data_IF_260832011610
#
_entry.id   IF_260832011610
#
_cell.length_a   1.000
_cell.length_b   1.000
_cell.length_c   1.000
_cell.angle_alpha   90.00
_cell.angle_beta   90.00
_cell.angle_gamma   90.00
#
_symmetry.space_group_name_H-M   'P 1'
#
loop_
_entity.id
_entity.type
_entity.pdbx_description
1 polymer ?
#
# COMPACT_ATOMS: atom_id res chain seq x y z
N UNK A 1 7.21 7.22 -26.24
CA UNK A 1 5.69 6.58 -25.74
C UNK A 1 5.67 5.61 -24.21
N UNK A 2 6.99 4.91 -24.03
CA UNK A 2 6.73 3.98 -23.27
C UNK A 2 7.61 4.33 -22.06
N UNK A 3 8.79 5.49 -22.01
CA UNK A 3 9.47 5.56 -20.96
C UNK A 3 8.44 6.79 -19.78
N UNK A 4 7.35 7.39 -20.27
CA UNK A 4 6.35 8.40 -19.41
C UNK A 4 5.93 7.19 -18.73
N UNK A 5 5.46 5.86 -19.08
CA UNK A 5 4.51 4.74 -18.58
C UNK A 5 5.23 4.56 -17.02
N UNK A 6 6.72 4.60 -17.73
CA UNK A 6 7.47 3.73 -16.48
C UNK A 6 7.76 4.50 -15.01
N UNK A 7 8.16 6.36 -15.43
CA UNK A 7 8.00 6.98 -14.27
C UNK A 7 6.35 7.21 -13.44
N UNK A 8 5.76 7.13 -14.01
CA UNK A 8 4.36 6.95 -13.90
C UNK A 8 4.29 5.88 -12.66
N UNK A 9 4.80 4.51 -13.45
CA UNK A 9 4.64 3.11 -12.47
C UNK A 9 5.56 3.52 -11.16
N UNK A 10 6.92 4.08 -11.25
CA UNK A 10 7.66 3.98 -10.29
C UNK A 10 7.23 4.87 -9.30
N UNK A 11 6.53 6.56 -9.45
CA UNK A 11 5.96 7.22 -8.75
C UNK A 11 5.02 6.87 -7.79
N UNK A 12 4.14 5.42 -8.53
CA UNK A 12 2.71 5.00 -8.07
C UNK A 12 2.94 3.60 -7.15
N UNK A 13 4.55 3.45 -7.33
CA UNK A 13 5.31 2.44 -6.40
C UNK A 13 5.42 3.20 -4.98
N UNK A 14 6.25 4.30 -5.29
CA UNK A 14 6.60 4.90 -4.50
C UNK A 14 5.48 5.47 -3.20
N UNK A 15 4.65 6.05 -3.66
CA UNK A 15 3.20 6.38 -2.79
C UNK A 15 2.67 5.54 -2.39
N UNK A 16 2.65 3.91 -3.14
CA UNK A 16 1.59 3.26 -2.66
C UNK A 16 2.40 2.62 -1.20
N UNK A 17 4.10 2.58 -1.30
CA UNK A 17 4.72 1.84 -0.24
C UNK A 17 4.61 2.75 0.77
N UNK A 18 4.73 4.16 0.57
CA UNK A 18 4.82 5.06 1.65
C UNK A 18 3.11 4.99 2.50
N UNK A 19 1.86 5.31 1.47
CA UNK A 19 0.54 5.13 2.37
C UNK A 19 0.71 4.04 2.99
N UNK A 20 1.14 2.62 2.13
CA UNK A 20 0.57 1.85 3.27
C UNK A 20 1.77 1.19 4.67
N UNK A 21 2.77 2.31 4.53
CA UNK A 21 3.66 2.13 5.76
C UNK A 21 2.69 2.60 7.29
N UNK A 22 2.36 3.51 7.21
CA UNK A 22 1.00 4.17 8.36
C UNK A 22 0.02 3.09 8.51
N UNK A 23 -0.60 2.44 7.53
CA UNK A 23 -1.34 1.11 7.92
C UNK A 23 -1.28 -0.09 8.08
N UNK A 24 0.11 -0.23 8.17
CA UNK A 24 0.77 -1.44 8.18
C UNK A 24 0.88 -1.39 9.85
N UNK A 25 1.25 -0.24 9.98
CA UNK A 25 1.85 0.44 11.48
C UNK A 25 0.23 0.01 12.46
N UNK A 26 -0.36 0.96 11.73
CA UNK A 26 -2.28 0.74 12.40
C UNK A 26 -2.85 -0.65 12.50
N UNK A 27 -2.89 -1.27 11.24
CA UNK A 27 -2.97 -2.85 11.16
C UNK A 27 -2.39 -3.78 12.20
N UNK A 28 -1.18 -3.42 12.61
CA UNK A 28 -0.52 -4.18 13.32
C UNK A 28 -0.49 -4.21 14.28
N UNK A 29 -1.47 -2.95 15.60
CA UNK A 29 -1.89 -2.66 16.66
C UNK A 29 -2.89 -2.97 16.90
N UNK A 30 -4.31 -3.58 15.94
CA UNK A 30 -5.43 -3.59 15.71
C UNK A 30 -5.37 -5.01 16.37
N UNK A 31 -6.24 -5.39 16.91
CA UNK A 31 -7.25 -6.88 16.99
C UNK A 31 -7.47 -7.22 15.74
N UNK A 32 -6.44 -8.61 15.40
CA UNK A 32 -6.56 -9.19 14.22
C UNK A 32 -8.30 -9.94 13.71
N UNK A 33 -8.96 -9.22 12.69
CA UNK A 33 -10.20 -9.68 12.35
C UNK A 33 -11.24 -8.77 12.99
N UNK A 34 -10.79 -7.43 13.60
CA UNK A 34 -11.88 -6.19 13.93
C UNK A 34 -11.91 -5.51 12.78
N UNK A 35 -12.94 -4.60 12.79
CA UNK A 35 -13.67 -3.85 11.54
C UNK A 35 -12.54 -3.03 11.49
N UNK A 36 -11.66 -2.48 12.26
CA UNK A 36 -10.79 -1.24 12.06
C UNK A 36 -9.54 -2.38 11.40
N UNK A 37 -9.12 -3.61 11.86
CA UNK A 37 -8.14 -4.38 11.01
C UNK A 37 -8.31 -4.54 10.02
N UNK A 38 -9.60 -4.57 9.18
CA UNK A 38 -10.49 -4.52 7.90
C UNK A 38 -10.25 -3.18 6.94
N UNK A 39 -10.02 -2.21 7.52
CA UNK A 39 -10.45 -0.95 7.28
C UNK A 39 -8.68 -0.51 7.31
N UNK A 40 -7.33 -1.03 8.03
CA UNK A 40 -6.88 -0.39 7.58
C UNK A 40 -5.93 -1.37 6.45
N UNK A 41 -6.40 -2.01 6.26
CA UNK A 41 -5.97 -3.08 4.87
C UNK A 41 -6.54 -2.26 3.90
N UNK A 42 -8.00 -2.49 3.89
CA UNK A 42 -8.59 -1.52 3.15
C UNK A 42 -8.57 -0.65 2.32
N UNK A 43 -8.74 0.46 3.30
CA UNK A 43 -8.16 1.47 3.18
C UNK A 43 -7.51 2.00 2.38
N UNK A 44 -6.06 1.78 2.28
CA UNK A 44 -4.89 2.53 1.23
C UNK A 44 -5.97 1.92 -0.38
N UNK A 45 -6.61 0.49 -0.31
CA UNK A 45 -6.36 0.30 -1.89
C UNK A 45 -7.34 1.06 -2.51
N UNK A 46 -8.18 1.56 -2.07
CA UNK A 46 -9.39 2.78 -3.11
C UNK A 46 -8.56 3.98 -3.41
N UNK A 47 -7.95 4.41 -2.47
CA UNK A 47 -6.42 5.58 -2.98
C UNK A 47 -5.96 4.63 -3.67
N UNK A 48 -5.46 4.14 -4.21
CA UNK A 48 -4.07 3.50 -4.93
C UNK A 48 -4.50 3.06 -6.03
N UNK A 49 -6.06 2.79 -6.36
CA UNK A 49 -6.96 2.34 -7.20
C UNK A 49 -7.51 3.80 -8.00
N UNK A 50 -7.56 5.17 -6.94
CA UNK A 50 -8.00 6.07 -8.04
C UNK A 50 -6.77 6.51 -8.33
N UNK A 51 -5.86 6.84 -7.90
CA UNK A 51 -4.43 7.34 -8.66
C UNK A 51 -3.90 6.32 -9.49
N UNK A 52 -4.38 5.43 -9.39
CA UNK A 52 -3.65 4.79 -10.74
C UNK A 52 -4.36 4.71 -11.80
N UNK A 53 -5.80 5.14 -11.61
CA UNK A 53 -7.34 5.34 -12.86
C UNK A 53 -6.29 6.50 -13.33
N UNK A 54 -6.37 7.68 -12.47
CA UNK A 54 -6.05 9.41 -13.30
C UNK A 54 -5.05 9.39 -13.66
N UNK A 55 -3.69 8.16 -13.49
CA UNK A 55 -2.34 8.49 -14.04
C UNK A 55 -2.17 7.71 -15.45
N UNK A 56 -3.66 6.88 -15.70
CA UNK A 56 -3.83 6.16 -16.60
C UNK A 56 -2.91 5.17 -16.18
N UNK A 57 -2.55 4.51 -15.74
CA UNK A 57 -1.37 3.45 -15.19
C UNK A 57 -1.99 1.80 -16.05
N UNK A 58 -0.83 1.33 -16.58
CA UNK A 58 -1.45 0.10 -17.09
C UNK A 58 -1.84 -1.23 -16.19
N UNK A 59 -2.24 -2.02 -17.33
CA UNK A 59 -3.24 -2.90 -16.34
C UNK A 59 -1.72 -4.28 -15.77
N UNK A 60 -0.68 -4.27 -16.47
CA UNK A 60 0.58 -5.24 -16.15
C UNK A 60 1.08 -4.77 -15.01
N UNK A 61 0.62 -3.23 -14.52
CA UNK A 61 1.78 -2.54 -13.10
C UNK A 61 0.52 -2.68 -12.05
N UNK A 62 -0.18 -3.87 -12.09
CA UNK A 62 -1.57 -4.09 -11.07
C UNK A 62 -0.85 -5.42 -10.13
N UNK A 63 -0.12 -6.37 -10.18
CA UNK A 63 0.45 -7.22 -9.64
C UNK A 63 1.56 -6.66 -8.83
N UNK A 64 2.09 -5.55 -9.59
CA UNK A 64 3.87 -4.75 -9.07
C UNK A 64 2.98 -3.81 -7.08
N UNK A 65 2.11 -3.31 -8.21
CA UNK A 65 1.08 -2.45 -7.00
C UNK A 65 0.57 -3.01 -6.05
N UNK A 66 0.19 -4.38 -5.92
CA UNK A 66 -0.41 -5.24 -5.00
C UNK A 66 0.70 -5.94 -4.23
N UNK A 67 1.65 -6.43 -4.71
CA UNK A 67 3.49 -6.27 -4.04
C UNK A 67 3.24 -5.36 -3.22
N UNK A 68 3.74 -4.06 -3.70
CA UNK A 68 4.12 -2.83 -3.58
C UNK A 68 3.60 -2.53 -1.93
N UNK A 69 2.52 -2.63 -1.82
CA UNK A 69 1.23 -2.59 -0.94
C UNK A 69 1.42 -3.33 0.41
N UNK A 70 1.46 -4.61 -0.34
CA UNK A 70 1.72 -6.07 0.20
C UNK A 70 3.19 -5.64 1.57
N UNK A 71 4.25 -5.19 0.64
CA UNK A 71 5.66 -4.95 1.22
C UNK A 71 5.49 -3.81 2.12
N UNK A 72 4.73 -2.60 2.03
CA UNK A 72 4.84 -1.84 2.99
C UNK A 72 3.55 -1.71 3.93
N UNK A 73 2.52 -2.75 4.01
CA UNK A 73 2.18 -2.84 5.40
C UNK A 73 3.08 -3.94 6.30
N UNK A 74 3.51 -4.90 5.52
CA UNK A 74 4.46 -5.37 6.04
C UNK A 74 5.83 -4.67 6.61
N UNK A 75 6.27 -4.05 6.05
CA UNK A 75 7.02 -3.36 6.99
C UNK A 75 6.66 -2.03 7.95
N UNK A 76 5.91 -1.74 7.66
CA UNK A 76 5.35 -0.85 8.35
C UNK A 76 5.00 -1.55 10.08
N UNK A 77 4.23 -2.86 9.70
CA UNK A 77 3.76 -3.34 11.16
C UNK A 77 5.02 -4.10 11.59
N UNK A 78 6.33 -4.38 10.80
CA UNK A 78 7.85 -4.74 11.50
C UNK A 78 8.33 -3.67 12.93
N UNK A 79 8.16 -2.17 12.10
CA UNK A 79 9.06 -1.52 12.45
C UNK A 79 8.33 -1.21 14.57
N UNK A 80 7.27 -1.61 14.55
CA UNK A 80 6.54 -1.56 15.41
C UNK A 80 6.54 -2.63 17.08
N UNK A 81 6.80 -4.55 16.09
CA UNK A 81 7.43 -5.58 17.04
C UNK A 81 8.32 -4.95 18.34
N UNK A 82 8.78 -3.75 18.43
CA UNK A 82 9.62 -3.57 19.63
C UNK A 82 8.94 -2.90 21.24
N UNK A 83 7.92 -2.95 21.00
CA UNK A 83 7.60 -3.20 22.49
C UNK A 83 5.96 -4.52 22.42
N UNK A 84 6.16 -5.99 22.73
CA UNK A 84 5.34 -6.68 23.73
C UNK A 84 5.11 -5.90 25.06
N UNK A 85 3.84 -5.27 25.40
CA UNK A 85 3.27 -5.60 26.96
C UNK A 85 2.98 -6.75 27.18
#
# INVERSE_FOLDING_TARGET
MHTHSLWLVAGLMVFTFILNLPFGRLRARAKKFSFQWWLYIHLPVPLVIAFRILSHCPYWAIPILIATAVLGQWVGGRGLQKNPK
#
